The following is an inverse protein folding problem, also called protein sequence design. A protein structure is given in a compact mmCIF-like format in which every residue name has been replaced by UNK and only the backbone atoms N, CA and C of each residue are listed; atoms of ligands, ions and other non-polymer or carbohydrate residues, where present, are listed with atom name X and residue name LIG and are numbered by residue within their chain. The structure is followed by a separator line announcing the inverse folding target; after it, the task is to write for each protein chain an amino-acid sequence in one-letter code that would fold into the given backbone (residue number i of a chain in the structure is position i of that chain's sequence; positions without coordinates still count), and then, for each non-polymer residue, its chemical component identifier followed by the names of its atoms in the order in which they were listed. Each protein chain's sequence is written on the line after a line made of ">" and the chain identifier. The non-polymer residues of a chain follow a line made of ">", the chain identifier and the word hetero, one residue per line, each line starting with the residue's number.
data_IF_204596943689
#
_entry.id   IF_204596943689
#
_cell.length_a   1.000
_cell.length_b   1.000
_cell.length_c   1.000
_cell.angle_alpha   90.00
_cell.angle_beta   90.00
_cell.angle_gamma   90.00
#
_symmetry.space_group_name_H-M   'P 1'
#
loop_
_entity.id
_entity.type
_entity.pdbx_description
1 polymer ?
#
# COMPACT_ATOMS: atom_id res chain seq x y z
N UNK A 1 -28.38 -49.52 -38.07
CA UNK A 1 -28.71 -50.19 -37.37
C UNK A 1 -27.59 -49.54 -36.62
N UNK A 2 -27.26 -48.87 -35.48
CA UNK A 2 -26.23 -47.68 -35.02
C UNK A 2 -25.22 -48.62 -34.44
N UNK A 3 -24.24 -47.89 -34.45
CA UNK A 3 -23.03 -48.16 -33.40
C UNK A 3 -22.79 -46.93 -32.50
N UNK A 4 -23.84 -46.96 -31.58
CA UNK A 4 -23.13 -45.76 -30.75
C UNK A 4 -22.56 -46.01 -29.85
N UNK A 5 -21.27 -45.97 -30.63
CA UNK A 5 -19.59 -45.96 -29.41
C UNK A 5 -19.70 -44.92 -28.18
N UNK A 6 -19.58 -45.37 -26.93
CA UNK A 6 -20.10 -44.74 -25.93
C UNK A 6 -18.77 -43.61 -26.00
N UNK A 7 -18.99 -42.71 -25.73
CA UNK A 7 -18.48 -41.38 -25.47
C UNK A 7 -17.83 -41.92 -23.80
N UNK A 8 -16.77 -42.23 -23.51
CA UNK A 8 -16.12 -42.16 -22.51
C UNK A 8 -15.73 -41.01 -22.27
N UNK A 9 -16.17 -40.15 -21.41
CA UNK A 9 -15.38 -38.53 -21.01
C UNK A 9 -13.97 -38.82 -21.06
N UNK A 10 -13.15 -37.88 -21.00
CA UNK A 10 -11.66 -38.13 -21.01
C UNK A 10 -11.77 -38.09 -19.59
N UNK A 11 -10.40 -38.21 -18.78
CA UNK A 11 -10.13 -38.16 -17.54
C UNK A 11 -10.24 -36.45 -16.69
N UNK A 12 -9.97 -35.63 -18.01
CA UNK A 12 -9.47 -34.38 -17.49
C UNK A 12 -10.97 -33.87 -17.74
N UNK A 13 -12.24 -34.05 -18.31
CA UNK A 13 -13.63 -33.53 -18.24
C UNK A 13 -13.86 -34.09 -16.74
N UNK A 14 -13.89 -34.93 -16.43
CA UNK A 14 -14.01 -35.69 -15.17
C UNK A 14 -13.41 -35.80 -14.07
N UNK A 15 -12.20 -34.31 -14.25
CA UNK A 15 -11.32 -33.66 -13.06
C UNK A 15 -11.45 -32.42 -13.51
N UNK A 16 -12.17 -31.74 -13.46
CA UNK A 16 -11.99 -30.24 -13.12
C UNK A 16 -12.34 -29.54 -11.78
N UNK A 17 -11.05 -30.28 -11.17
CA UNK A 17 -11.27 -29.86 -9.86
C UNK A 17 -11.02 -28.39 -9.69
N UNK A 18 -12.72 -27.92 -9.46
CA UNK A 18 -12.66 -26.28 -8.90
C UNK A 18 -11.23 -26.11 -7.70
N UNK A 19 -10.21 -24.94 -8.54
CA UNK A 19 -8.93 -25.02 -7.63
C UNK A 19 -9.43 -24.82 -6.27
N UNK A 20 -9.11 -25.58 -5.34
CA UNK A 20 -9.64 -25.34 -3.51
C UNK A 20 -9.60 -24.31 -3.54
N UNK A 21 -10.77 -23.40 -2.48
CA UNK A 21 -10.92 -22.42 -2.40
C UNK A 21 -9.39 -21.80 -1.03
N UNK A 22 -9.22 -22.99 -0.75
CA UNK A 22 -8.09 -22.82 0.17
C UNK A 22 -7.05 -21.83 -0.43
N UNK A 23 -6.52 -22.39 -1.63
CA UNK A 23 -5.24 -22.02 -2.33
C UNK A 23 -5.55 -20.83 -2.68
N UNK A 24 -6.38 -19.92 -2.83
CA UNK A 24 -6.71 -18.95 -3.01
C UNK A 24 -6.22 -17.83 -1.87
N UNK A 25 -7.19 -18.22 -1.08
CA UNK A 25 -7.13 -17.60 0.54
C UNK A 25 -5.79 -17.90 0.99
N UNK A 26 -4.74 -18.71 0.68
CA UNK A 26 -3.20 -19.21 1.24
C UNK A 26 -2.19 -17.95 0.43
N UNK A 27 -2.38 -17.67 -0.80
CA UNK A 27 -2.21 -16.72 -1.50
C UNK A 27 -2.03 -15.36 -1.70
N UNK A 28 -3.51 -15.19 -1.00
CA UNK A 28 -3.90 -13.71 -0.50
C UNK A 28 -2.94 -13.40 0.95
N UNK A 29 -3.06 -14.63 1.96
CA UNK A 29 -2.39 -14.33 3.07
C UNK A 29 -1.07 -14.23 2.80
N UNK A 30 -0.15 -15.14 1.93
CA UNK A 30 1.17 -14.67 1.68
C UNK A 30 1.30 -13.46 1.18
N UNK A 31 0.40 -13.09 0.00
CA UNK A 31 0.39 -11.62 -0.66
C UNK A 31 0.66 -10.45 0.75
N UNK A 32 -0.47 -10.32 1.29
CA UNK A 32 -0.53 -9.54 2.83
C UNK A 32 0.86 -9.70 3.57
N UNK A 33 1.51 -10.87 3.58
CA UNK A 33 2.89 -10.84 4.78
C UNK A 33 4.06 -10.27 3.89
N UNK A 34 4.09 -10.32 2.22
CA UNK A 34 4.93 -10.19 1.57
C UNK A 34 5.02 -8.36 1.76
N UNK A 35 3.23 -7.86 1.44
CA UNK A 35 3.39 -6.22 1.67
C UNK A 35 4.34 -5.87 2.93
N UNK A 36 4.77 -6.44 3.97
CA UNK A 36 5.27 -5.83 4.45
C UNK A 36 6.87 -5.91 5.04
N UNK A 37 7.17 -6.53 3.88
CA UNK A 37 8.50 -7.19 3.77
C UNK A 37 9.17 -6.61 2.26
N UNK A 38 8.66 -6.49 1.29
CA UNK A 38 8.94 -6.53 0.08
C UNK A 38 8.27 -5.12 -0.51
N UNK A 39 8.82 -4.62 -1.41
CA UNK A 39 8.44 -3.37 -1.79
C UNK A 39 7.50 -3.56 -3.20
N UNK A 40 6.19 -2.67 -3.07
CA UNK A 40 5.01 -3.06 -3.80
C UNK A 40 5.30 -3.07 -5.38
N UNK A 41 5.84 -2.05 -5.69
CA UNK A 41 6.76 -1.71 -7.03
C UNK A 41 7.53 -2.87 -7.42
N UNK A 42 8.64 -2.61 -6.88
CA UNK A 42 10.04 -3.45 -7.31
C UNK A 42 10.43 -5.25 -7.11
N UNK A 43 9.23 -5.49 -6.04
CA UNK A 43 9.49 -6.64 -5.68
C UNK A 43 10.80 -6.91 -4.49
N UNK A 44 11.89 -5.80 -4.26
CA UNK A 44 12.97 -6.14 -3.89
C UNK A 44 12.58 -5.79 -2.02
N UNK A 45 13.42 -6.30 -1.03
CA UNK A 45 13.04 -6.00 0.62
C UNK A 45 12.86 -4.88 0.37
N UNK A 46 12.29 -4.23 1.29
CA UNK A 46 12.37 -2.84 2.22
C UNK A 46 13.26 -2.34 2.99
N UNK A 47 13.67 -1.43 2.32
CA UNK A 47 14.96 -0.45 2.83
C UNK A 47 14.79 0.95 3.32
N UNK A 48 14.59 1.30 4.39
CA UNK A 48 14.53 2.90 4.18
C UNK A 48 15.88 3.89 3.56
N UNK A 49 15.07 4.79 3.33
CA UNK A 49 14.06 5.95 3.34
C UNK A 49 13.10 4.96 2.35
N UNK A 50 11.95 4.96 3.37
CA UNK A 50 10.65 4.05 2.59
C UNK A 50 9.61 5.22 2.53
N UNK A 51 8.74 4.91 0.99
CA UNK A 51 7.48 6.13 0.65
C UNK A 51 6.39 4.98 0.92
N UNK A 52 4.86 5.59 1.44
CA UNK A 52 4.04 5.20 1.16
C UNK A 52 2.87 6.38 0.09
N UNK A 53 1.90 5.59 -0.65
CA UNK A 53 0.88 6.31 -1.76
C UNK A 53 0.23 6.46 -1.09
N UNK A 54 -0.91 7.11 -1.51
CA UNK A 54 -2.16 7.31 -1.21
C UNK A 54 -3.06 6.12 -1.00
N UNK A 55 -2.36 4.73 -1.11
CA UNK A 55 -3.12 3.92 -0.77
C UNK A 55 -3.23 3.11 0.19
N UNK A 56 -2.20 3.87 0.80
CA UNK A 56 -1.02 3.03 2.29
C UNK A 56 -0.32 2.14 1.65
N UNK A 57 0.02 1.77 0.49
CA UNK A 57 0.86 0.58 -0.15
C UNK A 57 2.43 1.20 0.39
N UNK A 58 4.13 0.21 0.26
CA UNK A 58 5.08 0.59 1.07
C UNK A 58 6.03 0.85 -0.31
N UNK A 59 6.67 1.67 -0.25
CA UNK A 59 7.85 1.34 -1.63
C UNK A 59 8.77 1.61 -1.14
N UNK A 60 10.34 1.29 -1.66
CA UNK A 60 11.17 2.03 -1.20
C UNK A 60 11.41 3.38 -2.50
N UNK A 61 12.08 4.26 -1.68
CA UNK A 61 12.08 5.76 -1.97
C UNK A 61 12.86 5.40 -3.51
N UNK A 62 13.81 4.71 -3.50
CA UNK A 62 14.84 4.41 -4.75
C UNK A 62 13.83 4.25 -6.27
N UNK A 63 13.15 3.07 -5.59
CA UNK A 63 11.73 2.56 -6.77
C UNK A 63 11.19 3.08 -7.34
N UNK A 64 11.06 4.21 -6.34
CA UNK A 64 10.14 5.47 -6.61
C UNK A 64 10.17 7.02 -7.81
N UNK A 65 11.67 6.96 -7.42
CA UNK A 65 12.81 7.32 -8.28
C UNK A 65 12.96 6.93 -9.54
N UNK A 66 13.24 5.78 -9.93
CA UNK A 66 13.59 4.70 -10.81
C UNK A 66 12.31 5.35 -11.65
N UNK A 67 11.26 4.91 -11.09
CA UNK A 67 9.67 4.99 -11.98
C UNK A 67 9.40 6.24 -12.57
N UNK A 68 9.65 6.95 -11.81
CA UNK A 68 9.30 8.59 -11.92
C UNK A 68 10.31 8.66 -13.10
N UNK A 69 11.75 7.99 -13.18
CA UNK A 69 12.57 8.83 -14.48
C UNK A 69 12.11 7.93 -15.84
N UNK A 70 12.27 6.57 -15.55
CA UNK A 70 11.56 5.82 -16.46
C UNK A 70 10.45 4.64 -16.32
N UNK A 71 9.36 5.27 -16.37
CA UNK A 71 7.97 4.53 -15.78
C UNK A 71 8.22 2.90 -16.75
N UNK A 72 8.84 2.95 -18.20
CA UNK A 72 9.06 1.38 -18.63
C UNK A 72 9.95 0.84 -18.23
N UNK A 73 10.34 0.74 -17.61
CA UNK A 73 11.12 -0.47 -16.37
C UNK A 73 10.26 -1.37 -15.87
N UNK A 74 9.40 -0.61 -15.52
CA UNK A 74 8.39 -1.07 -14.42
C UNK A 74 6.97 -1.51 -15.44
N UNK A 75 6.94 -1.40 -16.84
CA UNK A 75 6.35 -1.72 -17.42
C UNK A 75 4.97 -3.11 -16.69
N UNK A 76 3.83 -3.24 -17.43
CA UNK A 76 2.98 -4.31 -16.88
C UNK A 76 2.22 -4.00 -16.21
N UNK A 77 1.57 -4.18 -15.04
CA UNK A 77 0.25 -4.22 -13.60
C UNK A 77 0.92 -3.16 -12.57
N UNK A 78 2.40 -2.95 -12.64
CA UNK A 78 2.71 -2.03 -11.68
C UNK A 78 2.45 -0.85 -12.03
N UNK A 79 2.65 -0.51 -13.40
CA UNK A 79 3.24 0.76 -14.06
C UNK A 79 1.34 1.48 -13.54
N UNK A 80 0.33 0.33 -14.38
CA UNK A 80 -1.42 0.49 -13.90
C UNK A 80 -1.77 1.04 -12.58
N UNK A 81 -0.94 0.52 -11.22
CA UNK A 81 -1.76 0.34 -9.52
C UNK A 81 -0.40 1.97 -9.43
N UNK A 82 0.38 2.87 -10.33
CA UNK A 82 1.11 3.99 -9.56
C UNK A 82 0.54 4.80 -10.84
N UNK A 83 -0.39 4.55 -11.76
CA UNK A 83 -1.02 5.72 -12.59
C UNK A 83 -1.02 7.04 -11.55
N UNK A 84 -1.58 6.93 -10.23
CA UNK A 84 -1.66 8.22 -9.52
C UNK A 84 -0.16 8.94 -9.22
N UNK A 85 0.94 8.30 -8.83
CA UNK A 85 1.56 9.14 -8.77
C UNK A 85 2.38 9.42 -9.79
N UNK A 86 2.48 10.81 -9.95
CA UNK A 86 2.92 11.51 -10.95
C UNK A 86 4.72 12.21 -10.40
N UNK A 87 4.46 12.40 -8.87
CA UNK A 87 5.40 13.22 -8.37
C UNK A 87 5.63 12.60 -7.07
N UNK A 88 7.43 13.60 -6.91
CA UNK A 88 7.64 12.94 -5.66
C UNK A 88 6.47 13.78 -4.01
N UNK A 89 5.67 13.91 -4.58
CA UNK A 89 4.65 15.12 -3.75
C UNK A 89 3.58 14.29 -4.18
N UNK A 90 3.22 12.90 -4.19
CA UNK A 90 2.17 12.19 -4.90
C UNK A 90 2.59 10.89 -3.55
N UNK A 91 3.87 11.08 -3.16
CA UNK A 91 4.37 10.21 -2.10
C UNK A 91 4.74 10.56 -0.58
N UNK A 92 4.46 9.94 0.42
CA UNK A 92 4.79 10.45 2.44
C UNK A 92 6.51 9.58 1.88
N UNK A 93 7.34 10.41 2.64
CA UNK A 93 8.44 9.73 3.25
C UNK A 93 7.90 9.18 4.58
N UNK A 94 8.45 8.15 5.02
CA UNK A 94 8.19 7.51 6.11
C UNK A 94 9.34 7.66 7.20
N UNK A 95 9.12 7.98 8.88
CA UNK A 95 9.67 7.83 9.37
C UNK A 95 9.31 7.01 10.08
N UNK A 96 10.43 5.55 10.55
CA UNK A 96 10.01 5.10 10.79
C UNK A 96 11.65 4.42 11.86
N UNK A 97 11.72 4.14 13.24
CA UNK A 97 12.45 3.74 13.83
C UNK A 97 12.62 1.95 13.58
N UNK A 98 13.81 1.65 13.75
CA UNK A 98 14.23 0.41 13.92
C UNK A 98 15.60 -0.31 14.68
N UNK A 99 14.63 -1.32 15.19
CA UNK A 99 15.32 -2.31 16.10
C UNK A 99 15.92 -3.32 15.79
N UNK A 100 17.35 -3.56 15.56
CA UNK A 100 17.93 -4.66 14.86
C UNK A 100 17.64 -4.56 13.05
N UNK A 101 16.85 -5.62 13.01
CA UNK A 101 16.42 -5.48 11.39
C UNK A 101 15.29 -5.40 10.93
N UNK A 102 14.61 -4.78 12.33
CA UNK A 102 12.77 -4.54 11.82
C UNK A 102 12.42 -3.56 12.35
N UNK A 103 11.35 -2.89 11.47
CA UNK A 103 10.60 -1.54 11.61
C UNK A 103 9.72 -1.47 13.01
N UNK A 104 10.19 -0.36 13.96
CA UNK A 104 9.02 -0.61 15.21
C UNK A 104 8.17 0.84 15.03
N UNK A 105 7.53 0.78 16.23
CA UNK A 105 6.90 2.08 16.16
C UNK A 105 7.23 2.44 17.58
N UNK A 106 7.77 3.63 17.02
CA UNK A 106 8.45 3.98 18.75
C UNK A 106 7.96 4.45 19.98
N UNK A 107 6.35 4.47 20.09
CA UNK A 107 5.35 4.98 20.86
C UNK A 107 5.14 3.56 22.03
N UNK A 108 4.82 2.56 21.02
CA UNK A 108 4.28 1.12 21.37
C UNK A 108 5.35 -0.01 21.45
N UNK A 109 6.60 0.39 20.45
CA UNK A 109 7.73 -0.76 20.57
C UNK A 109 7.15 -2.11 19.94
N UNK A 110 6.01 -1.68 19.09
CA UNK A 110 4.94 -2.86 18.23
C UNK A 110 6.12 -2.99 16.99
N UNK A 111 6.21 -4.58 15.91
CA UNK A 111 6.34 -4.94 15.00
C UNK A 111 5.88 -4.18 14.27
N UNK A 112 6.13 -3.60 12.76
CA UNK A 112 5.57 -3.45 11.88
C UNK A 112 5.90 -5.07 11.06
N UNK A 113 4.66 -5.54 10.97
CA UNK A 113 5.00 -7.37 10.44
C UNK A 113 3.80 -7.69 10.29
N UNK A 114 2.67 -6.10 10.03
CA UNK A 114 1.19 -6.75 10.02
C UNK A 114 0.32 -7.76 11.16
N UNK A 115 0.71 -8.04 11.93
CA UNK A 115 0.34 -8.67 13.41
C UNK A 115 -0.70 -7.58 13.36
N UNK A 116 -0.01 -6.10 14.40
CA UNK A 116 -0.42 -5.23 14.72
C UNK A 116 -1.09 -3.90 13.23
N UNK A 117 -2.46 -3.40 12.83
CA UNK A 117 -2.38 -2.81 12.04
C UNK A 117 -1.88 -0.97 12.48
N UNK A 118 -0.69 -0.70 11.34
CA UNK A 118 0.01 0.36 11.56
C UNK A 118 -0.60 1.86 10.61
N UNK A 119 -0.18 3.02 10.54
CA UNK A 119 -0.44 4.13 10.16
C UNK A 119 0.51 4.99 9.77
N UNK A 120 0.60 5.84 8.97
CA UNK A 120 1.16 6.72 9.51
C UNK A 120 0.74 8.56 8.82
N UNK A 121 1.56 9.56 9.29
CA UNK A 121 0.45 10.53 9.62
C UNK A 121 1.14 11.39 7.97
N UNK A 122 0.05 12.03 7.12
CA UNK A 122 0.63 12.94 6.11
C UNK A 122 1.09 14.13 6.49
N UNK A 123 1.57 14.76 7.64
CA UNK A 123 1.65 15.71 7.58
C UNK A 123 3.27 15.70 8.41
N UNK A 124 3.95 14.89 8.57
CA UNK A 124 5.12 14.72 9.61
C UNK A 124 5.53 13.48 8.93
N UNK A 125 5.25 12.63 8.25
CA UNK A 125 5.18 10.88 7.31
C UNK A 125 5.69 10.01 8.87
N UNK A 126 5.15 10.09 9.94
CA UNK A 126 6.05 9.17 10.98
C UNK A 126 4.87 7.80 11.08
N UNK A 127 5.24 7.18 11.01
CA UNK A 127 4.20 5.43 11.02
C UNK A 127 4.71 5.07 12.54
N UNK A 128 3.16 4.72 12.56
CA UNK A 128 2.95 4.64 14.10
C UNK A 128 1.94 3.17 14.16
N UNK A 129 2.21 2.34 15.34
CA UNK A 129 1.06 1.64 15.35
C UNK A 129 -0.41 2.26 15.58
N UNK A 130 -1.63 1.76 15.14
CA UNK A 130 -3.19 2.23 15.45
C UNK A 130 -3.30 2.25 16.48
N UNK A 131 -3.14 2.18 17.36
CA UNK A 131 -3.13 1.76 18.96
C UNK A 131 -2.14 3.29 19.81
N UNK A 132 -1.37 3.48 19.25
CA UNK A 132 -0.70 4.72 19.45
C UNK A 132 -1.44 6.25 19.28
N UNK A 133 -2.50 6.24 18.36
CA UNK A 133 -3.11 7.29 18.27
C UNK A 133 -4.58 7.53 18.62
N UNK A 134 -5.12 6.17 19.72
CA UNK A 134 -6.10 6.63 20.74
C UNK A 134 -5.84 7.19 21.69
N UNK A 135 -4.22 7.17 22.62
CA UNK A 135 -3.85 8.06 23.61
C UNK A 135 -4.06 9.74 23.39
N UNK A 136 -3.92 10.08 21.72
CA UNK A 136 -3.92 11.29 22.10
C UNK A 136 -4.90 12.29 21.16
N UNK A 137 -5.72 12.68 22.66
CA UNK A 137 -6.47 13.75 22.19
C UNK A 137 -6.90 14.93 21.73
N UNK A 138 -5.90 15.43 21.98
CA UNK A 138 -5.11 16.61 21.26
C UNK A 138 -5.43 16.38 19.45
N UNK A 139 -5.21 15.21 18.72
CA UNK A 139 -4.99 15.52 17.33
C UNK A 139 -3.31 15.97 16.91
N UNK A 140 -2.84 15.76 18.00
CA UNK A 140 -1.53 15.54 17.77
C UNK A 140 -0.38 14.07 17.32
N UNK A 141 0.72 14.39 16.71
CA UNK A 141 1.54 13.54 16.28
C UNK A 141 2.32 12.90 17.98
N UNK A 142 2.26 11.74 18.01
CA UNK A 142 2.79 11.60 19.60
C UNK A 142 4.38 11.10 19.28
N UNK A 143 5.27 11.67 18.12
CA UNK A 143 6.47 11.72 17.98
C UNK A 143 6.94 13.10 18.04
N UNK A 144 6.28 13.91 17.66
CA UNK A 144 6.98 15.23 17.14
C UNK A 144 5.84 16.41 17.23
N UNK A 145 4.83 16.00 17.75
CA UNK A 145 3.70 16.65 18.57
C UNK A 145 2.94 17.75 17.01
N UNK A 146 3.33 17.58 15.80
CA UNK A 146 2.61 18.02 15.07
C UNK A 146 1.51 17.95 14.38
N UNK A 147 0.27 18.91 14.55
CA UNK A 147 -1.12 18.53 14.59
C UNK A 147 -1.40 17.90 13.03
N UNK A 148 -2.95 17.22 13.03
CA UNK A 148 -3.04 16.23 12.07
C UNK A 148 -4.71 16.28 11.71
N UNK A 149 -5.08 15.85 10.55
CA UNK A 149 -6.77 15.69 10.65
C UNK A 149 -7.37 14.69 10.68
N UNK A 150 -8.03 13.83 10.96
CA UNK A 150 -8.87 12.39 10.88
C UNK A 150 -8.64 12.07 9.35
N UNK A 151 -8.35 12.82 8.29
CA UNK A 151 -8.39 12.39 6.91
C UNK A 151 -6.59 12.06 6.42
N UNK A 152 -5.70 12.37 7.61
CA UNK A 152 -3.96 12.73 7.26
C UNK A 152 -3.83 10.69 8.20
N UNK A 153 -4.72 10.41 8.28
CA UNK A 153 -4.87 8.77 9.17
C UNK A 153 -4.87 7.90 7.83
N UNK A 154 -3.61 7.54 7.57
CA UNK A 154 -3.46 6.53 6.07
C UNK A 154 -2.93 4.79 6.82
N UNK A 155 -3.70 4.56 7.11
CA UNK A 155 -3.46 2.67 7.28
C UNK A 155 -2.49 2.02 6.05
N UNK A 156 -1.48 1.74 6.75
CA UNK A 156 -0.12 1.04 5.82
C UNK A 156 -0.45 -0.19 5.49
N UNK A 157 -0.61 -0.88 4.45
CA UNK A 157 -1.26 -1.90 3.39
C UNK A 157 -2.83 -2.28 4.29
N UNK A 158 -3.57 -1.26 4.02
CA UNK A 158 -5.53 -1.59 3.91
C UNK A 158 -5.72 -2.78 4.16
N UNK A 159 -6.69 -3.20 4.71
CA UNK A 159 -7.44 -4.27 4.08
C UNK A 159 -8.94 -3.47 3.30
N UNK A 160 -9.65 -4.51 2.66
CA UNK A 160 -10.70 -3.91 0.99
C UNK A 160 -11.41 -3.06 1.93
N UNK A 161 -12.22 -2.70 3.14
CA UNK A 161 -12.59 -1.94 3.81
C UNK A 161 -12.57 -0.63 3.94
N UNK A 162 -11.17 -0.40 4.16
CA UNK A 162 -10.34 0.64 4.18
C UNK A 162 -9.97 1.93 2.46
N UNK A 163 -9.70 0.81 1.43
CA UNK A 163 -10.04 0.91 0.51
C UNK A 163 -10.87 1.86 -0.71
N UNK A 164 -11.70 1.68 -0.18
CA UNK A 164 -13.11 2.60 -0.73
C UNK A 164 -13.08 4.19 0.32
N UNK A 165 -12.75 4.48 1.94
CA UNK A 165 -12.41 5.81 2.40
C UNK A 165 -10.92 6.01 1.68
N UNK A 166 -10.04 5.52 1.40
CA UNK A 166 -8.57 5.92 0.86
C UNK A 166 -8.92 6.97 -0.34
N UNK A 167 -9.66 6.16 -1.23
CA UNK A 167 -10.05 6.64 -2.53
C UNK A 167 -10.50 7.51 -2.51
N UNK A 168 -11.62 7.88 -1.81
CA UNK A 168 -13.10 8.54 -1.76
C UNK A 168 -11.59 10.09 -1.10
N UNK A 169 -11.00 10.20 -0.29
CA UNK A 169 -9.77 10.99 0.08
C UNK A 169 -8.95 11.49 -0.86
N UNK A 170 -8.31 10.80 -1.62
CA UNK A 170 -7.71 11.16 -2.85
C UNK A 170 -8.57 11.89 -3.92
N UNK A 171 -9.74 11.42 -4.27
CA UNK A 171 -10.57 12.36 -5.27
C UNK A 171 -10.79 13.40 -3.98
N UNK A 172 -11.25 13.55 -3.04
CA UNK A 172 -11.57 15.06 -2.89
C UNK A 172 -10.27 15.89 -2.67
N UNK A 173 -9.10 15.48 -2.14
CA UNK A 173 -7.63 16.02 -2.27
C UNK A 173 -7.29 16.67 -3.56
N UNK A 174 -7.50 15.73 -5.12
CA UNK A 174 -7.60 16.24 -5.81
C UNK A 174 -8.84 17.72 -6.72
N UNK A 175 -9.56 17.27 -5.95
CA UNK A 175 -10.49 18.50 -5.79
C UNK A 175 -10.59 19.84 -5.80
N UNK A 176 -9.30 19.35 -4.10
CA UNK A 176 -8.51 20.79 -3.72
C UNK A 176 -7.64 20.99 -4.31
N UNK A 177 -7.14 20.73 -5.57
CA UNK A 177 -6.29 20.38 -6.22
C UNK A 177 -4.50 20.28 -5.14
N UNK A 178 -4.68 19.34 -4.40
CA UNK A 178 -3.91 19.15 -3.87
C UNK A 178 -3.00 17.89 -4.03
N UNK A 179 -2.10 17.20 -3.71
CA UNK A 179 -1.45 16.16 -3.48
C UNK A 179 -1.68 14.99 -2.67
N UNK A 180 -0.99 13.47 -3.01
CA UNK A 180 -1.43 13.05 -1.23
C UNK A 180 -0.60 13.53 -0.02
N UNK A 181 0.48 14.22 -0.21
CA UNK A 181 1.22 15.20 0.94
C UNK A 181 0.86 16.31 1.48
N UNK A 182 -0.18 16.89 0.89
CA UNK A 182 -0.61 18.21 1.03
C UNK A 182 -0.13 19.54 0.38
N UNK A 183 0.77 18.87 -0.85
CA UNK A 183 1.12 19.54 -1.43
C UNK A 183 -0.14 20.29 -2.63
N UNK A 184 0.25 21.64 -3.09
CA UNK A 184 -0.05 21.91 -4.00
C UNK A 184 -0.04 21.46 -5.31
N UNK A 185 -0.72 20.50 -6.30
CA UNK A 185 -0.65 20.04 -7.64
C UNK A 185 -0.14 20.98 -8.46
N UNK A 186 0.96 20.42 -9.36
CA UNK A 186 1.70 21.34 -10.25
C UNK A 186 0.57 21.64 -11.46
N UNK A 187 0.41 22.88 -11.22
CA UNK A 187 -0.26 23.21 -12.37
C UNK A 187 0.23 23.54 -14.03
N UNK A 188 -0.93 22.90 -14.86
CA UNK A 188 -0.56 22.08 -16.41
C UNK A 188 0.03 23.56 -16.72
N UNK A 189 1.12 23.69 -16.76
CA UNK A 189 1.49 24.76 -17.93
C UNK A 189 0.69 24.81 -19.31
N UNK A 190 -0.33 25.83 -19.22
CA UNK A 190 -1.08 26.04 -20.97
C UNK A 190 -0.04 25.82 -21.72
N UNK A 191 0.20 25.23 -22.77
CA UNK A 191 1.15 25.32 -24.29
C UNK A 191 0.30 26.82 -25.16
#
# INVERSE_FOLDING_TARGET
>A
MGNDGGSIPSRDEMVRTKAAPRAKDDLKQAAKQDAWSYCALSRSQLTAPLVSDGHGKLYNKESILTYLLEPSEFAGDASKQMAHVTSMKDVVVLQLSKSGDKYICEVTRRDMDGATPFVYLTPCGHALAKAALSHSDDRVCPVCDMAFDERDIIPINPEEADTARLQSRLEALAAEGLTHSGAPMRKKKRK
#
